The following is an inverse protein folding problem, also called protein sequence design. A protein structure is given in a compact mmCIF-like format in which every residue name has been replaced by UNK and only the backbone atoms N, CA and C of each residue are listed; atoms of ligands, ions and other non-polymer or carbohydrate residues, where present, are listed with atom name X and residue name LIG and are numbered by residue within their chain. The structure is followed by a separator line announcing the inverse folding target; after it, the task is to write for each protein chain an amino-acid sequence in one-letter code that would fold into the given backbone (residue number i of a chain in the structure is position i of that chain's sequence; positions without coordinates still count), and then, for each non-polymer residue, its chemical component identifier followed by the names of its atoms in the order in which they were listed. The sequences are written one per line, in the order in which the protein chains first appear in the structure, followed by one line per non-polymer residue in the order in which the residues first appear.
data_IF_530632150850
#
_entry.id   IF_530632150850
#
_cell.length_a   1.000
_cell.length_b   1.000
_cell.length_c   1.000
_cell.angle_alpha   90.00
_cell.angle_beta   90.00
_cell.angle_gamma   90.00
#
_symmetry.space_group_name_H-M   'P 1'
#
loop_
_entity.id
_entity.type
_entity.pdbx_description
1 polymer ?
#
# COMPACT_ATOMS: atom_id res chain seq x y z
N UNK A 1 22.38 15.70 -24.24
CA UNK A 1 21.44 15.55 -25.17
C UNK A 1 20.98 16.92 -24.79
N UNK A 2 20.98 17.98 -26.41
CA UNK A 2 20.41 19.31 -26.04
C UNK A 2 19.04 19.93 -25.18
N UNK A 3 18.90 20.64 -24.89
CA UNK A 3 17.60 21.29 -23.76
C UNK A 3 16.31 20.56 -24.88
N UNK A 4 16.30 21.62 -26.10
CA UNK A 4 15.15 21.16 -26.95
C UNK A 4 14.93 19.74 -27.13
N UNK A 5 15.66 18.96 -27.41
CA UNK A 5 15.67 17.45 -27.36
C UNK A 5 14.70 17.04 -26.53
N UNK A 6 15.68 17.30 -25.18
CA UNK A 6 15.12 17.04 -23.88
C UNK A 6 13.38 16.94 -23.40
N UNK A 7 13.10 18.97 -23.75
CA UNK A 7 12.38 19.07 -23.61
C UNK A 7 10.39 18.37 -24.59
N UNK A 8 10.97 18.55 -25.51
CA UNK A 8 10.66 17.40 -26.83
C UNK A 8 10.45 16.16 -26.42
N UNK A 9 10.85 15.14 -25.34
CA UNK A 9 10.69 13.72 -25.34
C UNK A 9 10.07 14.05 -24.16
N UNK A 10 10.25 14.87 -23.11
CA UNK A 10 9.49 15.09 -21.63
C UNK A 10 8.06 15.14 -21.65
N UNK A 11 7.86 15.82 -23.25
CA UNK A 11 6.51 16.54 -23.61
C UNK A 11 5.68 15.47 -24.45
N UNK A 12 6.14 14.55 -25.26
CA UNK A 12 5.59 13.27 -25.88
C UNK A 12 5.81 12.04 -25.18
N UNK A 13 5.88 11.91 -24.03
CA UNK A 13 6.76 10.62 -23.11
C UNK A 13 5.43 9.97 -23.02
N UNK A 14 5.06 8.69 -23.48
CA UNK A 14 3.64 7.79 -23.24
C UNK A 14 3.81 6.22 -23.35
N UNK A 15 2.93 5.60 -22.60
CA UNK A 15 3.41 4.75 -22.22
C UNK A 15 2.43 3.62 -23.08
N UNK A 16 1.38 3.86 -23.26
CA UNK A 16 -0.06 3.29 -24.14
C UNK A 16 -0.14 3.62 -25.67
N UNK A 17 -1.13 2.77 -26.35
CA UNK A 17 -1.65 3.56 -27.79
C UNK A 17 -2.77 4.08 -27.51
N UNK A 18 -2.61 5.51 -27.41
CA UNK A 18 -4.28 6.17 -27.79
C UNK A 18 -5.39 5.80 -28.81
N UNK A 19 -4.96 5.47 -29.68
CA UNK A 19 -5.88 4.51 -30.30
C UNK A 19 -7.15 3.44 -30.23
N UNK A 20 -6.18 2.72 -29.56
CA UNK A 20 -7.12 2.03 -28.63
C UNK A 20 -8.13 2.26 -27.55
N UNK A 21 -9.36 1.72 -27.86
CA UNK A 21 -10.42 1.99 -26.33
C UNK A 21 -9.68 1.60 -25.16
N UNK A 22 -10.50 2.81 -24.23
CA UNK A 22 -10.06 2.77 -22.95
C UNK A 22 -11.15 1.28 -22.32
N UNK A 23 -9.81 0.61 -21.51
CA UNK A 23 -10.71 -0.73 -21.01
C UNK A 23 -11.39 -0.36 -20.10
N UNK A 24 -12.23 0.05 -19.41
CA UNK A 24 -13.65 -0.07 -18.29
C UNK A 24 -12.81 1.22 -17.35
N UNK A 25 -12.70 1.41 -16.29
CA UNK A 25 -12.88 2.78 -15.27
C UNK A 25 -11.49 2.55 -14.97
N UNK A 26 -10.35 2.13 -15.19
CA UNK A 26 -9.09 2.01 -15.05
C UNK A 26 -8.60 3.68 -14.95
N UNK A 27 -8.07 4.54 -14.10
CA UNK A 27 -7.94 5.59 -13.85
C UNK A 27 -6.23 5.78 -14.18
N UNK A 28 -5.67 4.92 -13.78
CA UNK A 28 -4.11 4.47 -14.22
C UNK A 28 -3.99 3.96 -15.82
N UNK A 29 -4.94 4.02 -16.34
CA UNK A 29 -4.39 2.96 -17.77
C UNK A 29 -3.38 3.02 -18.46
N UNK A 30 -3.33 4.96 -18.72
CA UNK A 30 -2.02 5.80 -19.36
C UNK A 30 -0.51 4.92 -18.66
N UNK A 31 -0.41 4.73 -17.20
CA UNK A 31 0.78 4.20 -16.68
C UNK A 31 0.78 2.64 -15.89
N UNK A 32 0.03 2.16 -15.96
CA UNK A 32 -0.56 0.71 -15.17
C UNK A 32 0.31 -0.35 -15.67
N UNK A 33 0.53 -0.62 -17.32
CA UNK A 33 1.41 -1.67 -17.63
C UNK A 33 3.03 -1.03 -17.25
N UNK A 34 3.26 -0.20 -17.83
CA UNK A 34 4.77 0.78 -16.82
C UNK A 34 4.74 0.32 -15.40
N UNK A 35 3.76 0.76 -14.10
CA UNK A 35 3.82 0.65 -13.24
C UNK A 35 3.71 -0.58 -13.04
N UNK A 36 3.42 -2.06 -13.69
CA UNK A 36 3.21 -2.97 -13.51
C UNK A 36 4.41 -4.13 -13.85
N UNK A 37 5.34 -3.71 -14.72
CA UNK A 37 6.02 -4.11 -15.26
C UNK A 37 7.52 -3.83 -14.45
N UNK A 38 7.13 -2.34 -13.51
CA UNK A 38 8.22 -2.17 -12.40
C UNK A 38 8.01 -3.04 -11.23
N UNK A 39 6.65 -3.21 -10.81
CA UNK A 39 6.77 -4.03 -9.59
C UNK A 39 6.87 -5.69 -9.84
N UNK A 40 6.77 -5.94 -11.00
CA UNK A 40 7.06 -7.09 -11.39
C UNK A 40 8.92 -6.87 -11.03
N UNK A 41 9.46 -7.08 -12.31
CA UNK A 41 10.88 -6.68 -12.03
C UNK A 41 11.42 -6.56 -10.49
N UNK A 42 10.65 -5.91 -9.85
CA UNK A 42 10.94 -5.25 -8.29
C UNK A 42 11.17 -6.90 -7.69
N UNK A 43 9.81 -7.38 -7.76
CA UNK A 43 9.53 -8.44 -7.33
C UNK A 43 10.18 -10.17 -7.30
N UNK A 44 10.70 -9.77 -8.70
CA UNK A 44 11.82 -10.74 -9.53
C UNK A 44 12.94 -11.16 -8.77
N UNK A 45 13.83 -9.82 -8.80
CA UNK A 45 15.04 -9.48 -8.59
C UNK A 45 15.05 -9.71 -6.73
N UNK A 46 14.32 -9.44 -5.74
CA UNK A 46 14.55 -9.40 -4.24
C UNK A 46 13.32 -10.13 -3.88
N UNK A 47 13.78 -10.83 -2.97
CA UNK A 47 12.86 -11.88 -2.30
C UNK A 47 12.83 -11.29 -1.01
N UNK A 48 11.88 -11.21 -0.22
CA UNK A 48 11.83 -10.63 1.23
C UNK A 48 11.93 -10.94 2.62
N UNK A 49 12.75 -10.40 3.19
CA UNK A 49 12.92 -11.74 4.47
C UNK A 49 11.65 -11.61 5.22
N UNK A 50 12.03 -12.21 7.01
CA UNK A 50 10.92 -12.20 7.28
C UNK A 50 10.02 -11.39 8.10
N UNK A 51 10.26 -9.79 7.96
CA UNK A 51 9.46 -8.59 8.14
C UNK A 51 9.78 -7.83 7.11
N UNK A 52 7.86 -7.40 6.75
CA UNK A 52 8.15 -6.31 6.30
C UNK A 52 6.99 -5.28 6.66
N UNK A 53 7.20 -4.13 6.19
CA UNK A 53 6.45 -2.94 6.63
C UNK A 53 5.33 -2.26 5.21
N UNK A 54 3.73 -1.92 5.83
CA UNK A 54 3.22 -1.61 4.86
C UNK A 54 2.65 0.04 5.04
N UNK A 55 2.95 0.88 4.60
CA UNK A 55 2.89 2.61 5.24
C UNK A 55 2.49 3.05 3.85
N UNK A 56 2.30 4.48 3.63
CA UNK A 56 1.42 5.30 2.92
C UNK A 56 2.49 6.71 2.42
N UNK A 57 3.11 6.53 1.40
CA UNK A 57 3.74 8.04 0.55
C UNK A 57 2.72 8.98 -0.26
N UNK A 58 3.09 10.25 -0.18
CA UNK A 58 2.66 10.96 -0.99
C UNK A 58 3.70 11.72 -1.81
N UNK A 59 3.59 11.45 -3.45
CA UNK A 59 3.91 12.02 -4.32
C UNK A 59 3.70 13.35 -4.87
N UNK A 60 4.53 14.18 -4.61
CA UNK A 60 4.01 15.82 -4.72
C UNK A 60 3.24 15.93 -6.35
N UNK A 61 2.15 16.51 -6.29
CA UNK A 61 1.42 16.74 -7.43
C UNK A 61 0.57 17.71 -7.21
N UNK A 62 0.87 18.92 -7.80
CA UNK A 62 -0.43 19.44 -7.89
C UNK A 62 -1.47 20.08 -9.30
N UNK A 63 -1.11 19.67 -10.45
CA UNK A 63 -2.19 19.38 -11.35
C UNK A 63 -3.03 19.00 -11.46
N UNK A 64 -4.53 18.67 -12.38
CA UNK A 64 -5.76 18.58 -12.21
C UNK A 64 -5.53 16.97 -12.73
N UNK A 65 -6.16 16.23 -11.45
CA UNK A 65 -5.61 14.70 -11.50
C UNK A 65 -7.13 14.68 -10.57
N UNK A 66 -7.98 13.50 -11.24
CA UNK A 66 -9.11 13.32 -10.38
C UNK A 66 -8.84 12.50 -9.05
N UNK A 67 -7.97 11.77 -9.07
CA UNK A 67 -7.42 10.89 -7.43
C UNK A 67 -6.65 11.58 -6.63
N UNK A 68 -6.14 12.82 -7.10
CA UNK A 68 -5.06 13.48 -6.19
C UNK A 68 -5.98 13.76 -4.69
N UNK A 69 -4.96 13.43 -3.72
CA UNK A 69 -5.28 13.44 -2.55
C UNK A 69 -4.55 14.73 -1.42
N UNK A 70 -5.71 15.32 -0.69
CA UNK A 70 -4.81 16.37 0.27
C UNK A 70 -4.80 15.16 1.50
N UNK A 71 -3.45 15.54 2.08
CA UNK A 71 -3.46 14.66 3.34
C UNK A 71 -2.40 16.13 4.20
N UNK A 72 -2.97 16.54 5.42
CA UNK A 72 -2.29 17.74 5.74
C UNK A 72 -1.39 17.41 6.63
N UNK A 73 -1.37 16.00 7.25
CA UNK A 73 -0.34 15.85 7.92
C UNK A 73 0.95 14.98 7.15
N UNK A 74 1.09 15.21 6.22
CA UNK A 74 2.45 15.23 5.51
C UNK A 74 3.08 16.38 4.73
N UNK A 75 4.09 16.65 4.82
CA UNK A 75 4.52 17.71 4.02
C UNK A 75 4.59 18.44 2.83
N UNK A 76 4.21 17.14 1.62
CA UNK A 76 3.61 17.28 0.57
C UNK A 76 1.95 17.25 0.89
N UNK A 77 1.29 18.21 1.15
CA UNK A 77 0.08 17.88 1.53
C UNK A 77 -1.13 17.58 0.31
N UNK A 78 -0.52 18.03 -1.17
CA UNK A 78 -1.20 17.97 -2.20
C UNK A 78 -0.49 16.74 -3.13
N UNK A 79 -0.73 15.60 -3.54
CA UNK A 79 -0.56 15.06 -4.18
C UNK A 79 -1.35 13.43 -4.64
N UNK A 80 -0.18 12.12 -5.20
CA UNK A 80 -1.02 10.89 -5.29
C UNK A 80 -0.34 10.48 -4.15
N UNK A 81 -1.55 10.28 -3.77
CA UNK A 81 -1.25 8.83 -3.00
C UNK A 81 -0.63 7.41 -3.33
N UNK A 82 0.39 6.80 -2.87
CA UNK A 82 0.90 5.20 -3.09
C UNK A 82 0.82 4.80 -1.87
N UNK A 83 0.18 3.34 -1.60
CA UNK A 83 0.76 2.33 -0.52
C UNK A 83 2.02 1.64 -1.00
N UNK A 84 2.51 1.49 0.31
CA UNK A 84 3.71 0.33 -0.31
C UNK A 84 4.31 -0.21 0.72
N UNK A 85 4.66 -1.90 0.45
CA UNK A 85 4.97 -2.72 0.80
C UNK A 85 6.80 -2.45 0.84
N UNK A 86 7.14 -2.43 2.00
CA UNK A 86 8.85 -2.28 1.66
C UNK A 86 9.17 -2.88 3.05
N UNK A 87 10.55 -3.48 2.84
CA UNK A 87 11.22 -4.62 3.61
C UNK A 87 11.80 -3.64 4.62
N UNK A 88 12.46 -4.97 5.64
CA UNK A 88 13.10 -4.23 6.79
C UNK A 88 14.45 -3.38 6.53
N UNK A 89 15.13 -3.44 5.22
CA UNK A 89 16.01 -2.72 4.66
C UNK A 89 15.77 -1.26 3.72
N UNK A 90 14.12 -0.74 3.96
CA UNK A 90 13.51 0.27 3.19
C UNK A 90 13.93 0.17 1.81
N UNK A 91 13.61 -1.40 0.86
CA UNK A 91 13.12 -1.61 0.02
C UNK A 91 12.10 -1.88 -0.62
N UNK A 92 11.19 -0.62 -1.79
CA UNK A 92 9.82 -0.96 -1.73
C UNK A 92 10.08 -2.47 -2.86
N UNK A 93 8.95 -3.60 -2.13
CA UNK A 93 9.09 -4.73 -2.80
C UNK A 93 7.47 -4.97 -3.38
N UNK A 94 6.58 -3.94 -3.05
CA UNK A 94 5.47 -4.03 -4.09
C UNK A 94 4.77 -2.64 -3.69
N UNK A 95 4.37 -1.95 -4.67
CA UNK A 95 3.24 -0.92 -4.57
C UNK A 95 2.19 -0.41 -5.15
N UNK A 96 0.99 0.38 -4.53
CA UNK A 96 -0.32 0.47 -5.60
C UNK A 96 -1.21 1.85 -5.21
N UNK A 97 -1.10 2.64 -6.34
CA UNK A 97 -1.51 4.13 -6.85
C UNK A 97 -2.70 3.54 -6.28
N UNK A 98 -3.17 4.76 -5.22
CA UNK A 98 -4.64 5.01 -5.02
C UNK A 98 -5.25 5.66 -5.53
N UNK A 99 -6.78 5.39 -6.43
CA UNK A 99 -7.22 5.83 -7.50
C UNK A 99 -8.50 6.11 -6.86
N UNK A 100 -9.09 5.86 -5.93
CA UNK A 100 -10.42 6.14 -5.12
C UNK A 100 -11.32 5.45 -5.14
N UNK A 101 -11.02 4.05 -5.72
CA UNK A 101 -12.04 3.02 -5.66
C UNK A 101 -10.88 1.72 -5.69
N UNK A 102 -10.88 1.61 -4.31
CA UNK A 102 -10.29 0.43 -3.60
C UNK A 102 -10.72 -1.23 -3.73
N UNK A 103 -10.34 -2.06 -4.30
CA UNK A 103 -11.05 -2.66 -3.57
C UNK A 103 -10.97 -3.23 -2.80
N UNK A 104 -11.87 -4.33 -2.55
CA UNK A 104 -12.07 -4.36 -0.62
C UNK A 104 -12.18 -6.28 -0.59
N UNK A 105 -11.53 -6.87 -0.02
CA UNK A 105 -11.83 -7.90 0.65
C UNK A 105 -13.18 -8.40 0.84
N UNK A 106 -13.37 -9.76 0.93
CA UNK A 106 -14.36 -10.27 1.72
C UNK A 106 -14.11 -10.39 3.21
N UNK A 107 -14.91 -10.25 4.32
CA UNK A 107 -14.28 -9.69 5.44
C UNK A 107 -13.50 -8.79 6.01
N UNK A 108 -12.67 -7.99 5.35
CA UNK A 108 -12.19 -6.68 5.55
C UNK A 108 -12.15 -5.16 5.40
N UNK A 109 -12.28 -4.22 6.21
CA UNK A 109 -12.22 -3.10 5.69
C UNK A 109 -11.22 -2.95 4.62
N UNK A 110 -11.28 -1.57 4.07
CA UNK A 110 -10.56 -0.85 3.09
C UNK A 110 -8.96 -1.00 3.10
N UNK A 111 -8.76 -0.66 4.37
CA UNK A 111 -7.34 -0.65 5.26
C UNK A 111 -6.80 -2.36 5.00
N UNK A 112 -7.62 -2.88 5.46
CA UNK A 112 -7.05 -4.46 5.87
C UNK A 112 -7.18 -5.15 3.90
N UNK A 113 -7.92 -4.92 3.47
CA UNK A 113 -7.60 -5.37 2.14
C UNK A 113 -6.38 -4.62 1.28
N UNK A 114 -6.18 -3.33 1.69
CA UNK A 114 -4.83 -2.75 1.04
C UNK A 114 -3.18 -3.75 1.58
N UNK A 115 -3.81 -4.21 2.82
CA UNK A 115 -2.49 -4.71 3.41
C UNK A 115 -2.56 -6.88 2.43
N UNK A 116 -3.78 -6.63 2.50
CA UNK A 116 -3.80 -8.12 1.96
C UNK A 116 -3.62 -8.04 0.41
N UNK A 117 -3.91 -7.09 0.05
CA UNK A 117 -3.49 -6.88 -1.99
C UNK A 117 -1.94 -6.43 -2.08
N UNK A 118 -1.55 -5.95 -1.25
CA UNK A 118 -0.27 -5.49 -1.41
C UNK A 118 0.88 -7.10 -0.59
N UNK A 119 0.41 -7.54 0.43
CA UNK A 119 0.77 -8.61 0.87
C UNK A 119 1.06 -10.24 0.08
N UNK A 120 -0.42 -10.19 -0.92
CA UNK A 120 -0.96 -11.42 -1.52
C UNK A 120 0.34 -12.36 -1.72
N UNK A 121 1.23 -11.99 -2.27
CA UNK A 121 2.64 -13.12 -2.86
C UNK A 121 3.60 -13.29 -1.64
N UNK A 122 3.18 -12.68 -0.33
CA UNK A 122 4.44 -13.05 1.12
C UNK A 122 3.20 -13.47 2.17
N UNK A 123 1.51 -13.55 1.76
CA UNK A 123 1.38 -14.87 2.96
C UNK A 123 1.16 -16.12 2.61
N UNK A 124 0.82 -16.52 3.49
CA UNK A 124 0.97 -18.23 4.54
C UNK A 124 2.77 -18.07 4.05
N UNK A 125 3.33 -17.36 4.35
CA UNK A 125 4.79 -18.11 4.64
C UNK A 125 5.90 -17.04 5.89
N UNK A 126 4.76 -17.07 6.87
CA UNK A 126 5.63 -16.83 8.33
C UNK A 126 5.99 -15.84 8.76
N UNK A 127 5.68 -14.76 7.51
CA UNK A 127 6.45 -13.48 7.68
C UNK A 127 5.77 -12.07 8.78
N UNK A 128 6.26 -11.22 9.33
CA UNK A 128 5.46 -10.48 10.10
C UNK A 128 5.25 -9.17 9.18
N UNK A 129 4.22 -8.95 9.19
CA UNK A 129 3.89 -7.80 8.44
C UNK A 129 3.45 -6.46 9.72
N UNK A 130 4.39 -5.46 9.58
CA UNK A 130 4.70 -4.06 10.03
C UNK A 130 3.57 -2.97 9.67
N UNK A 131 2.52 -2.48 10.28
CA UNK A 131 1.30 -1.74 9.85
C UNK A 131 1.16 -0.20 10.93
N UNK A 132 0.69 0.71 10.49
CA UNK A 132 0.53 1.49 11.04
C UNK A 132 -1.26 1.36 11.68
N UNK A 133 -1.50 2.17 12.63
CA UNK A 133 -2.77 2.00 13.20
C UNK A 133 -3.81 2.52 12.43
N UNK A 134 -4.06 2.99 11.18
CA UNK A 134 -4.87 2.97 10.09
C UNK A 134 -5.18 1.92 9.41
N UNK A 135 -4.47 0.75 9.28
CA UNK A 135 -4.31 -0.44 8.85
C UNK A 135 -4.80 -1.58 9.92
N UNK A 136 -4.03 -1.84 10.76
CA UNK A 136 -4.08 -2.57 11.96
C UNK A 136 -5.65 -2.44 12.60
N UNK A 137 -6.30 -3.63 12.48
CA UNK A 137 -7.61 -4.18 13.10
C UNK A 137 -7.24 -5.83 13.43
N UNK A 138 -8.39 -5.67 14.43
CA UNK A 138 -8.61 -7.61 14.86
C UNK A 138 -8.91 -8.26 13.67
N UNK A 139 -9.74 -7.57 13.00
CA UNK A 139 -10.76 -8.46 11.48
C UNK A 139 -9.23 -9.06 10.63
N UNK A 140 -8.61 -7.43 10.58
CA UNK A 140 -7.02 -8.08 9.62
C UNK A 140 -6.03 -9.32 9.89
N UNK A 141 -5.50 -9.27 11.43
CA UNK A 141 -4.79 -9.80 12.60
C UNK A 141 -5.94 -11.57 12.00
N UNK A 142 -7.06 -11.51 12.59
CA UNK A 142 -7.41 -12.93 12.25
C UNK A 142 -7.37 -13.58 10.64
N UNK A 143 -7.48 -12.32 9.74
CA UNK A 143 -7.97 -13.26 8.18
C UNK A 143 -6.17 -13.85 8.32
N UNK A 144 -5.06 -12.66 8.40
CA UNK A 144 -4.06 -13.02 8.38
C UNK A 144 -3.45 -14.33 8.60
N UNK A 145 -4.04 -14.59 9.60
CA UNK A 145 -3.76 -16.06 10.85
C UNK A 145 -4.24 -17.15 10.39
N UNK A 146 -5.56 -17.09 9.61
CA UNK A 146 -6.63 -18.10 9.31
C UNK A 146 -6.68 -18.04 7.73
N UNK A 147 -5.85 -17.42 6.68
CA UNK A 147 -5.30 -17.79 5.54
C UNK A 147 -4.15 -18.75 6.04
N UNK A 148 -3.74 -19.18 6.65
CA UNK A 148 -2.74 -20.37 6.82
C UNK A 148 -3.06 -22.16 6.50
N UNK A 149 -2.30 -22.47 5.25
CA UNK A 149 -2.07 -23.04 4.66
C UNK A 149 -0.96 -24.13 4.53
N UNK A 150 -0.13 -23.56 5.53
CA UNK A 150 1.28 -24.38 5.88
C UNK A 150 1.47 -24.03 7.10
N UNK A 151 1.01 -24.34 7.84
CA UNK A 151 1.77 -24.15 9.31
C UNK A 151 2.29 -23.00 9.79
N UNK A 152 2.65 -21.72 8.74
CA UNK A 152 3.13 -20.95 9.32
C UNK A 152 2.36 -19.92 9.02
N UNK A 153 1.52 -19.30 9.95
CA UNK A 153 0.55 -17.79 9.96
C UNK A 153 1.13 -16.47 9.54
N UNK A 154 0.39 -15.34 8.81
CA UNK A 154 1.33 -14.13 8.88
C UNK A 154 0.71 -13.28 9.72
N UNK A 155 1.98 -12.83 10.08
CA UNK A 155 1.75 -12.17 11.84
C UNK A 155 1.68 -10.47 11.45
N UNK A 156 0.45 -10.31 12.26
CA UNK A 156 0.22 -8.99 12.05
C UNK A 156 1.18 -8.11 13.50
N UNK A 157 1.72 -6.76 13.33
CA UNK A 157 2.51 -6.12 14.04
C UNK A 157 1.72 -4.75 14.28
N UNK A 158 1.50 -3.85 15.20
CA UNK A 158 0.81 -2.21 14.88
C UNK A 158 0.41 -2.03 15.82
N UNK A 159 0.74 -0.65 15.54
CA UNK A 159 -0.90 0.50 16.88
C UNK A 159 -1.68 0.23 16.57
N UNK A 160 -2.54 0.38 17.57
CA UNK A 160 -4.28 0.23 17.27
C UNK A 160 -4.92 1.27 18.03
N UNK A 161 -6.35 2.18 17.52
CA UNK A 161 -6.69 3.08 17.51
C UNK A 161 -7.78 2.62 18.55
N UNK A 162 -7.55 3.24 19.72
CA UNK A 162 -9.16 2.74 20.36
C UNK A 162 -10.61 2.69 20.09
N UNK A 163 -10.81 3.38 19.04
CA UNK A 163 -11.81 3.00 18.18
C UNK A 163 -12.40 2.05 17.55
N UNK A 164 -11.09 1.19 17.58
CA UNK A 164 -11.29 0.06 17.04
C UNK A 164 -12.53 -1.29 17.24
N UNK A 165 -12.92 -1.96 16.47
CA UNK A 165 -14.25 -2.41 16.81
C UNK A 165 -13.20 -3.44 16.47
N UNK A 166 -14.05 -5.05 17.94
CA UNK A 166 -13.90 -5.68 18.48
C UNK A 166 -12.19 -5.66 19.97
N UNK A 167 -12.36 -4.53 20.35
CA UNK A 167 -11.71 -4.30 21.28
C UNK A 167 -12.38 -4.83 22.68
N UNK A 168 -11.34 -5.35 23.56
CA UNK A 168 -11.82 -5.73 24.73
C UNK A 168 -12.09 -4.28 25.50
N UNK A 169 -12.99 -3.91 26.44
CA UNK A 169 -13.53 -3.34 27.38
C UNK A 169 -12.54 -2.23 28.18
N UNK A 170 -11.94 -4.42 28.65
CA UNK A 170 -10.94 -3.60 29.74
C UNK A 170 -9.29 -3.21 29.21
N UNK A 171 -9.10 -3.75 28.06
CA UNK A 171 -7.87 -2.92 26.59
C UNK A 171 -8.36 -1.38 26.75
N UNK A 172 -9.38 -0.97 26.70
CA UNK A 172 -9.62 0.48 25.91
C UNK A 172 -9.52 1.22 26.84
N UNK A 173 -10.33 1.07 28.41
CA UNK A 173 -10.52 1.75 29.11
C UNK A 173 -9.02 1.72 30.34
N UNK A 174 -7.73 0.81 30.21
CA UNK A 174 -6.68 0.40 30.70
C UNK A 174 -5.95 1.77 30.91
N UNK A 175 -5.57 2.41 31.64
CA UNK A 175 -4.65 3.99 31.82
C UNK A 175 -3.26 3.35 31.27
N UNK A 176 -2.73 4.02 30.21
CA UNK A 176 -1.28 3.35 29.42
C UNK A 176 -0.23 4.16 30.85
N UNK A 177 -0.05 3.04 31.57
CA UNK A 177 1.09 2.81 32.66
C UNK A 177 2.36 3.43 31.48
N UNK A 178 3.37 4.68 31.84
CA UNK A 178 4.19 4.70 30.97
C UNK A 178 4.88 3.68 30.97
N UNK A 179 5.35 3.26 29.55
CA UNK A 179 5.89 1.68 29.59
C UNK A 179 7.95 2.60 29.41
N UNK A 180 8.17 2.50 30.34
CA UNK A 180 9.73 3.07 30.73
C UNK A 180 10.78 2.26 29.50
N UNK A 181 10.84 2.28 28.24
CA UNK A 181 11.70 1.79 27.86
C UNK A 181 13.20 2.19 28.34
#
# INVERSE_FOLDING_TARGET
MSYNRFSLILRCWHFVDNSLPREGNDRLYKISSLVGAIVDNIQNVYIPGETVAIDESMILFRGRLKFRQYNPGKANKYGVKVYKLCTSKGFVWNLRIYCGNDPITEGLDKPGSVVVTLGDKLLNEGRLFITDNWYTSVPLALYLNQHNTNLCGTNLCGTLRKNKRFLPKEVVNAKQTSAVL
#
